data_IF_254494127121
#
_entry.id   IF_254494127121
#
_cell.length_a   1.000
_cell.length_b   1.000
_cell.length_c   1.000
_cell.angle_alpha   90.00
_cell.angle_beta   90.00
_cell.angle_gamma   90.00
#
_symmetry.space_group_name_H-M   'P 1'
#
loop_
_entity.id
_entity.type
_entity.pdbx_description
1 polymer ?
#
# COMPACT_ATOMS: atom_id res chain seq x y z
N UNK A 1 -9.13 8.25 -19.92
CA UNK A 1 -9.99 8.24 -18.78
C UNK A 1 -11.18 8.62 -19.29
N UNK A 2 -12.03 7.58 -18.59
CA UNK A 2 -14.06 7.54 -18.81
C UNK A 2 -14.56 8.66 -17.95
N UNK A 3 -15.51 9.40 -18.38
CA UNK A 3 -16.27 10.35 -17.71
C UNK A 3 -16.53 10.15 -16.38
N UNK A 4 -16.73 9.06 -16.07
CA UNK A 4 -17.16 8.42 -14.59
C UNK A 4 -15.87 8.71 -13.07
N UNK A 5 -14.96 7.96 -14.42
CA UNK A 5 -13.34 7.79 -13.61
C UNK A 5 -12.93 9.48 -13.29
N UNK A 6 -12.76 10.20 -13.97
CA UNK A 6 -12.73 11.74 -13.77
C UNK A 6 -13.44 12.02 -12.66
N UNK A 7 -14.64 12.31 -12.73
CA UNK A 7 -15.70 12.60 -11.53
C UNK A 7 -14.93 11.85 -10.33
N UNK A 8 -15.06 10.53 -10.32
CA UNK A 8 -14.53 9.89 -9.00
C UNK A 8 -12.92 10.41 -8.75
N UNK A 9 -11.85 10.82 -9.43
CA UNK A 9 -11.07 11.13 -9.26
C UNK A 9 -11.01 13.06 -8.71
N UNK A 10 -12.31 13.39 -9.21
CA UNK A 10 -12.38 15.37 -8.39
C UNK A 10 -12.85 15.04 -7.64
N UNK A 11 -13.92 14.37 -7.50
CA UNK A 11 -14.67 14.19 -6.08
C UNK A 11 -13.88 13.08 -4.87
N UNK A 12 -12.51 12.18 -5.14
CA UNK A 12 -12.51 12.17 -4.15
C UNK A 12 -11.03 13.18 -3.42
N UNK A 13 -10.58 13.15 -2.54
CA UNK A 13 -8.93 13.47 -1.73
C UNK A 13 -8.16 13.49 -2.61
N UNK A 14 -7.64 13.96 -2.61
CA UNK A 14 -6.04 14.09 -3.00
C UNK A 14 -5.69 12.94 -3.10
N UNK A 15 -4.39 12.69 -3.68
CA UNK A 15 -3.13 11.93 -3.30
C UNK A 15 -2.16 12.22 -2.93
N UNK A 16 -1.16 12.37 -1.64
CA UNK A 16 -0.58 12.86 -1.02
C UNK A 16 0.89 12.46 -1.73
N UNK A 17 1.69 14.12 -1.39
CA UNK A 17 2.96 14.18 -1.77
C UNK A 17 3.87 12.31 -1.74
N UNK A 18 3.90 11.49 -0.93
CA UNK A 18 4.58 10.70 -0.75
C UNK A 18 3.59 9.14 -1.88
N UNK A 19 2.59 9.27 -1.71
CA UNK A 19 2.07 8.29 -2.20
C UNK A 19 1.68 8.71 -3.75
N UNK A 20 2.00 9.77 -4.12
CA UNK A 20 2.45 10.34 -5.50
C UNK A 20 3.81 9.73 -6.09
N UNK A 21 4.86 10.13 -5.07
CA UNK A 21 6.00 9.76 -5.48
C UNK A 21 5.99 8.19 -5.64
N UNK A 22 5.57 7.18 -4.52
CA UNK A 22 5.53 6.10 -5.03
C UNK A 22 4.85 5.23 -6.22
N UNK A 23 3.98 6.44 -6.56
CA UNK A 23 3.42 5.56 -8.18
C UNK A 23 3.81 6.02 -8.97
N UNK A 24 4.80 7.50 -8.95
CA UNK A 24 6.04 7.68 -10.05
C UNK A 24 6.92 6.13 -10.06
N UNK A 25 7.70 6.19 -8.92
CA UNK A 25 8.72 5.21 -8.68
C UNK A 25 8.34 3.74 -8.79
N UNK A 26 7.05 3.19 -8.69
CA UNK A 26 6.89 1.53 -9.05
C UNK A 26 6.57 2.45 -10.53
N UNK A 27 6.35 2.92 -11.28
CA UNK A 27 5.87 2.91 -12.52
C UNK A 27 7.33 2.93 -13.30
N UNK A 28 8.10 3.32 -12.27
CA UNK A 28 10.07 3.45 -13.27
C UNK A 28 10.30 2.07 -12.86
N UNK A 29 10.32 1.40 -11.67
CA UNK A 29 11.33 0.44 -11.42
C UNK A 29 10.84 -0.90 -11.39
N UNK A 30 9.28 -1.23 -11.25
CA UNK A 30 8.00 -2.57 -11.03
C UNK A 30 8.34 -3.02 -12.15
N UNK A 31 8.54 -3.99 -12.33
CA UNK A 31 8.01 -4.92 -14.06
C UNK A 31 6.69 -5.11 -14.22
N UNK A 32 6.10 -5.31 -13.22
CA UNK A 32 4.43 -5.21 -13.85
C UNK A 32 3.77 -4.24 -12.81
N UNK A 33 4.16 -2.76 -13.07
CA UNK A 33 3.37 -1.41 -12.11
C UNK A 33 1.76 -1.04 -12.41
N UNK A 34 1.54 -2.01 -13.17
CA UNK A 34 -0.24 -2.57 -13.55
C UNK A 34 -0.75 -3.02 -12.00
N UNK A 35 -0.03 -3.74 -11.18
CA UNK A 35 -0.18 -3.93 -9.97
C UNK A 35 -0.67 -3.46 -8.97
N UNK A 36 -0.27 -2.08 -8.91
CA UNK A 36 -0.45 -1.30 -8.28
C UNK A 36 -1.64 -0.53 -8.05
N UNK A 37 -2.32 -0.87 -6.51
CA UNK A 37 -3.63 -0.59 -6.29
C UNK A 37 -4.10 0.70 -6.40
N UNK A 38 -3.30 1.65 -6.64
CA UNK A 38 -3.96 2.84 -6.97
C UNK A 38 -4.72 3.94 -5.95
N UNK A 39 -4.63 4.96 -6.26
CA UNK A 39 -5.14 6.73 -5.45
C UNK A 39 -6.71 5.87 -4.84
N UNK A 40 -7.45 5.58 -6.14
CA UNK A 40 -8.60 5.85 -5.86
C UNK A 40 -9.14 4.23 -4.59
N UNK A 41 -8.40 3.38 -5.49
CA UNK A 41 -8.25 1.80 -4.45
C UNK A 41 -7.65 1.70 -2.95
N UNK A 42 -6.55 2.83 -2.68
CA UNK A 42 -6.04 2.68 -1.82
C UNK A 42 -7.05 4.04 -0.54
N UNK A 43 -7.50 5.03 -1.15
CA UNK A 43 -7.94 5.70 -0.57
C UNK A 43 -9.57 4.85 0.03
N UNK A 44 -10.15 3.95 -0.62
CA UNK A 44 -11.01 3.00 -0.36
C UNK A 44 -11.10 2.36 0.71
N UNK A 45 -9.62 1.51 0.57
CA UNK A 45 -9.15 0.92 1.88
C UNK A 45 -8.78 1.28 2.80
N UNK A 46 -8.18 2.40 3.03
CA UNK A 46 -7.82 3.01 3.89
C UNK A 46 -9.45 3.89 4.98
N UNK A 47 -10.37 4.41 4.21
CA UNK A 47 -11.91 4.66 4.52
C UNK A 47 -12.18 3.31 5.31
N UNK A 48 -12.40 1.99 4.66
CA UNK A 48 -12.96 0.42 5.78
C UNK A 48 -12.40 0.52 6.50
N UNK A 49 -10.97 0.71 6.67
CA UNK A 49 -10.08 0.63 8.13
C UNK A 49 -10.30 1.42 8.93
N UNK A 50 -10.38 2.63 8.67
CA UNK A 50 -11.45 3.81 9.57
C UNK A 50 -12.13 3.58 10.22
N UNK A 51 -13.12 2.81 9.16
CA UNK A 51 -14.54 2.50 9.78
C UNK A 51 -14.48 1.53 10.88
N UNK A 52 -13.88 0.43 10.48
CA UNK A 52 -14.02 -1.10 10.96
C UNK A 52 -13.25 -0.82 12.66
N UNK A 53 -11.57 0.19 12.66
CA UNK A 53 -10.89 0.32 13.63
C UNK A 53 -10.51 -1.43 13.73
N UNK A 54 -10.09 -2.14 13.11
CA UNK A 54 -8.95 -3.16 13.40
C UNK A 54 -8.22 -2.82 14.12
N UNK A 55 -7.80 -3.74 14.99
CA UNK A 55 -6.51 -3.71 15.78
C UNK A 55 -5.06 -4.48 14.83
N UNK A 56 -5.96 -5.44 13.99
CA UNK A 56 -4.64 -6.12 13.18
C UNK A 56 -5.43 -5.96 12.01
N UNK A 57 -4.28 -5.85 10.77
CA UNK A 57 -4.94 -6.43 9.33
C UNK A 57 -3.58 -7.07 8.58
N UNK A 58 -4.41 -8.05 8.53
CA UNK A 58 -3.36 -9.13 7.18
C UNK A 58 -3.91 -8.55 5.42
N UNK A 59 -2.29 -8.14 5.24
CA UNK A 59 -2.36 -8.23 3.61
C UNK A 59 -1.63 -9.21 2.87
N UNK A 60 -1.83 -10.26 2.16
CA UNK A 60 -1.16 -11.04 1.20
C UNK A 60 -0.79 -9.95 -0.21
N UNK A 61 -0.13 -10.12 -0.51
CA UNK A 61 0.88 -9.09 -1.62
C UNK A 61 1.01 -8.02 -1.52
N UNK A 62 2.05 -7.48 -0.70
CA UNK A 62 2.46 -6.12 -0.24
C UNK A 62 2.89 -5.33 -1.66
N UNK A 63 3.55 -5.74 -2.96
CA UNK A 63 4.06 -5.42 -4.48
C UNK A 63 5.13 -4.15 -4.11
N UNK A 64 4.85 -3.17 -3.77
CA UNK A 64 5.58 -1.95 -3.65
C UNK A 64 4.95 -1.09 -2.17
N UNK A 65 4.09 -1.57 -1.75
CA UNK A 65 3.18 -1.27 -0.29
C UNK A 65 2.34 0.14 -0.81
N UNK A 66 2.03 0.25 -1.70
CA UNK A 66 0.82 1.09 -1.82
C UNK A 66 -0.41 1.03 -1.09
N UNK A 67 -1.34 -0.25 -0.91
CA UNK A 67 -1.98 -0.55 -0.03
C UNK A 67 -2.15 -0.59 1.45
N UNK A 68 -0.75 -0.82 1.65
CA UNK A 68 0.03 -1.19 3.16
C UNK A 68 -0.11 -0.15 3.69
N UNK A 69 0.08 0.86 3.33
CA UNK A 69 0.61 2.58 3.42
C UNK A 69 -0.50 3.34 3.54
N UNK A 70 -1.52 2.79 2.27
CA UNK A 70 -3.05 3.51 2.47
C UNK A 70 -3.85 3.13 3.82
N UNK A 71 -3.81 1.43 4.03
CA UNK A 71 -4.56 1.23 5.38
C UNK A 71 -3.77 1.59 6.88
N UNK A 72 -2.52 1.49 6.44
CA UNK A 72 -2.13 2.15 8.01
C UNK A 72 -2.62 3.41 8.18
N UNK A 73 -2.68 4.35 7.06
CA UNK A 73 -2.83 5.50 7.65
C UNK A 73 -4.78 5.99 8.20
N UNK A 74 -5.29 4.82 8.04
CA UNK A 74 -6.39 4.84 8.39
C UNK A 74 -6.32 4.07 9.85
N UNK A 75 -5.65 3.23 9.85
CA UNK A 75 -5.12 2.71 11.71
C UNK A 75 -5.07 3.39 12.64
N UNK A 76 -5.72 2.62 13.96
CA UNK A 76 -5.42 3.62 15.15
C UNK A 76 -3.87 3.44 15.66
N UNK A 77 -3.47 4.24 16.95
CA UNK A 77 -2.13 3.21 17.86
C UNK A 77 -2.35 2.21 18.21
N UNK A 78 -1.47 1.49 17.50
CA UNK A 78 -1.24 0.09 18.47
C UNK A 78 -1.92 -0.86 17.53
N UNK A 79 -2.20 -0.75 16.93
CA UNK A 79 -2.72 -1.39 15.13
C UNK A 79 -1.60 -1.81 14.68
N UNK A 80 -2.00 -3.06 13.94
CA UNK A 80 -0.56 -3.69 13.48
C UNK A 80 -1.16 -4.06 11.90
N UNK A 81 -0.46 -3.91 11.10
CA UNK A 81 -0.59 -4.40 9.71
C UNK A 81 0.40 -5.68 9.29
N UNK A 82 0.23 -6.47 9.03
CA UNK A 82 1.21 -7.54 8.50
C UNK A 82 0.64 -7.70 7.35
N UNK A 83 1.97 -7.55 6.45
CA UNK A 83 1.63 -7.81 5.24
C UNK A 83 2.74 -8.81 4.47
N UNK A 84 2.40 -9.79 3.97
CA UNK A 84 3.36 -10.58 2.90
C UNK A 84 3.90 -10.80 2.05
N UNK A 85 5.14 -10.68 1.27
CA UNK A 85 5.06 -10.97 0.24
C UNK A 85 6.27 -11.85 -0.14
N UNK A 86 5.73 -12.76 -1.57
CA UNK A 86 6.86 -13.87 -1.83
C UNK A 86 8.00 -13.31 -2.35
N UNK A 87 8.03 -12.06 -3.19
CA UNK A 87 9.09 -11.87 -3.80
C UNK A 87 9.85 -10.30 -3.15
N UNK A 88 11.17 -10.34 -3.05
CA UNK A 88 11.82 -9.89 -2.25
C UNK A 88 12.56 -8.67 -2.80
N UNK A 89 12.11 -8.45 -4.30
CA UNK A 89 12.62 -7.76 -5.17
C UNK A 89 12.53 -6.26 -4.65
N UNK A 90 11.46 -6.27 -4.18
CA UNK A 90 11.25 -4.35 -4.04
C UNK A 90 10.95 -4.03 -2.39
N UNK A 91 11.68 -5.04 -2.15
CA UNK A 91 12.41 -4.55 -0.50
C UNK A 91 12.80 -3.41 0.27
N UNK A 92 13.70 -2.93 -0.23
CA UNK A 92 14.37 -1.68 -0.30
C UNK A 92 13.09 -0.49 -0.76
N UNK A 93 13.22 -0.61 -1.66
CA UNK A 93 11.75 0.32 -1.77
C UNK A 93 10.59 0.85 -0.90
N UNK A 94 10.37 -0.48 -0.67
CA UNK A 94 9.04 -0.66 0.53
C UNK A 94 9.34 -0.26 1.78
N UNK A 95 10.76 -0.67 2.14
CA UNK A 95 11.38 0.29 3.44
C UNK A 95 11.56 1.42 3.69
N UNK A 96 12.06 2.15 2.19
CA UNK A 96 11.72 3.87 2.02
C UNK A 96 10.74 4.19 2.56
N UNK A 97 10.06 4.23 1.61
CA UNK A 97 8.75 4.23 1.67
C UNK A 97 7.68 4.59 3.20
N UNK A 98 7.89 3.28 3.60
CA UNK A 98 7.40 2.53 4.94
C UNK A 98 8.26 3.59 5.82
N UNK A 99 9.28 3.95 6.05
CA UNK A 99 10.25 4.94 7.14
C UNK A 99 9.24 6.04 6.74
N UNK A 100 9.95 6.90 5.60
CA UNK A 100 9.29 8.28 5.49
C UNK A 100 7.69 8.67 5.54
N UNK A 101 7.04 7.58 5.75
CA UNK A 101 5.58 7.25 6.23
C UNK A 101 5.20 7.96 7.48
N UNK A 102 6.21 7.42 8.14
CA UNK A 102 5.75 7.72 9.59
C UNK A 102 4.99 6.81 10.50
N UNK A 103 4.58 5.80 9.32
CA UNK A 103 3.76 4.62 9.68
C UNK A 103 4.24 3.41 10.18
N UNK A 104 5.53 3.22 10.11
CA UNK A 104 6.86 2.07 10.24
C UNK A 104 6.48 0.95 11.49
N UNK A 105 5.83 1.83 12.76
CA UNK A 105 5.37 1.08 13.78
C UNK A 105 4.24 0.19 13.38
N UNK A 106 3.36 0.69 12.68
CA UNK A 106 1.97 0.20 12.26
C UNK A 106 1.78 -1.49 10.95
N UNK A 107 3.51 -1.03 10.84
CA UNK A 107 3.68 -2.19 9.63
C UNK A 107 4.59 -3.26 9.42
N UNK A 108 4.03 -4.45 9.66
CA UNK A 108 5.34 -5.67 9.82
C UNK A 108 5.47 -5.94 8.45
N UNK A 109 6.55 -6.60 7.80
CA UNK A 109 6.63 -7.03 6.75
C UNK A 109 7.31 -8.42 7.11
N UNK A 110 6.52 -9.48 5.81
CA UNK A 110 6.86 -10.23 5.96
C UNK A 110 7.33 -11.14 4.75
N UNK A 111 8.97 -10.92 4.57
CA UNK A 111 8.99 -12.03 3.21
C UNK A 111 9.55 -13.47 3.43
N UNK A 112 8.54 -13.92 3.04
CA UNK A 112 9.13 -15.47 2.54
C UNK A 112 9.58 -16.14 1.33
N UNK A 113 10.73 -16.46 1.61
CA UNK A 113 11.57 -17.23 0.86
C UNK A 113 11.04 -18.41 -0.27
N UNK A 114 11.00 -18.26 -1.26
CA UNK A 114 10.21 -18.81 -2.42
C UNK A 114 10.80 -20.42 -2.23
N UNK A 115 10.17 -21.49 -1.35
CA UNK A 115 10.30 -22.61 -1.42
C UNK A 115 9.92 -23.06 -2.92
N UNK A 116 11.27 -24.18 -3.55
CA UNK A 116 10.90 -24.48 -5.25
C UNK A 116 9.70 -25.86 -4.43
N UNK A 117 8.43 -25.65 -4.30
CA UNK A 117 8.20 -27.39 -4.35
C UNK A 117 8.49 -28.35 -5.17
N UNK A 118 8.37 -29.05 -4.95
CA UNK A 118 8.83 -30.17 -6.21
C UNK A 118 7.34 -31.39 -6.12
#
# INVERSE_FOLDING_TARGET
MERLERYIHEMSSPEDALMEELTRTTNQRAVHPQMLSGHIQGRFLGMLVRMLRPHRVLEIGTFTGYSALSMAAGMGAGAILDTIEADDEQEELIRSFVERSGYGDRIRKIYRKRKIFR
#
